data_IF_165503055927
#
_entry.id   IF_165503055927
#
_cell.length_a   1.000
_cell.length_b   1.000
_cell.length_c   1.000
_cell.angle_alpha   90.00
_cell.angle_beta   90.00
_cell.angle_gamma   90.00
#
_symmetry.space_group_name_H-M   'P 1'
#
loop_
_entity.id
_entity.type
_entity.pdbx_description
1 polymer ?
#
# COMPACT_ATOMS: atom_id res chain seq x y z
N UNK A 1 -21.31 11.05 11.16
CA UNK A 1 -20.41 9.87 10.97
C UNK A 1 -19.21 11.00 11.46
N UNK A 2 -18.00 10.26 11.64
CA UNK A 2 -16.98 11.11 12.33
C UNK A 2 -15.81 10.89 11.42
N UNK A 3 -14.88 11.88 11.54
CA UNK A 3 -14.33 11.99 10.19
C UNK A 3 -13.37 10.75 10.65
N UNK A 4 -12.91 10.26 11.43
CA UNK A 4 -12.32 8.99 11.69
C UNK A 4 -12.88 7.78 11.31
N UNK A 5 -14.49 7.80 11.55
CA UNK A 5 -15.07 6.42 10.34
C UNK A 5 -14.92 6.68 9.06
N UNK A 6 -15.00 8.05 8.35
CA UNK A 6 -14.85 8.76 6.88
C UNK A 6 -13.58 8.26 6.35
N UNK A 7 -12.35 8.33 7.48
CA UNK A 7 -10.91 7.76 6.49
C UNK A 7 -11.37 6.55 6.41
N UNK A 8 -11.57 5.77 7.42
CA UNK A 8 -11.33 4.48 7.65
C UNK A 8 -12.38 3.79 6.75
N UNK A 9 -13.25 4.28 6.39
CA UNK A 9 -14.36 3.85 4.71
C UNK A 9 -13.97 4.25 3.44
N UNK A 10 -12.69 4.89 3.46
CA UNK A 10 -12.03 5.03 2.23
C UNK A 10 -11.05 4.29 1.88
N UNK A 11 -10.94 3.27 3.34
CA UNK A 11 -9.52 1.98 2.87
C UNK A 11 -10.89 1.24 2.61
N UNK A 12 -12.33 1.06 2.53
CA UNK A 12 -12.80 -0.50 2.27
C UNK A 12 -12.55 -0.68 0.80
N UNK A 13 -12.93 -0.07 -0.05
CA UNK A 13 -13.22 0.00 -1.59
C UNK A 13 -11.71 -0.93 -2.27
N UNK A 14 -10.50 0.12 -1.66
CA UNK A 14 -8.76 -0.44 -1.74
C UNK A 14 -8.67 -1.62 -1.29
N UNK A 15 -9.03 -2.08 -0.33
CA UNK A 15 -8.82 -3.02 0.45
C UNK A 15 -9.03 -4.36 0.38
N UNK A 16 -10.58 -4.06 -0.63
CA UNK A 16 -11.33 -5.35 -1.55
C UNK A 16 -10.71 -5.43 -3.04
N UNK A 17 -10.38 -4.36 -3.47
CA UNK A 17 -9.62 -4.49 -5.26
C UNK A 17 -9.20 -4.68 -5.50
N UNK A 18 -7.29 -4.64 -4.34
CA UNK A 18 -5.77 -4.74 -4.69
C UNK A 18 -6.43 -6.45 -4.27
N UNK A 19 -6.81 -6.94 -3.28
CA UNK A 19 -6.90 -8.74 -3.46
C UNK A 19 -7.86 -9.28 -4.40
N UNK A 20 -8.26 -8.65 -4.63
CA UNK A 20 -9.49 -8.93 -5.94
C UNK A 20 -8.24 -9.54 -6.90
N UNK A 21 -8.00 -8.32 -7.06
CA UNK A 21 -6.81 -8.91 -8.57
C UNK A 21 -5.62 -9.27 -8.48
N UNK A 22 -5.65 -9.88 -7.25
CA UNK A 22 -4.41 -10.95 -6.81
C UNK A 22 -4.85 -12.31 -6.75
N UNK A 23 -6.05 -12.58 -6.30
CA UNK A 23 -6.75 -13.81 -5.93
C UNK A 23 -6.14 -15.06 -6.63
N UNK A 24 -6.70 -15.02 -7.79
CA UNK A 24 -6.20 -15.87 -8.61
C UNK A 24 -4.87 -15.98 -9.21
N UNK A 25 -3.60 -15.08 -8.94
CA UNK A 25 -2.40 -14.83 -9.18
C UNK A 25 -1.45 -15.86 -8.63
N UNK A 26 -0.53 -16.12 -9.00
CA UNK A 26 0.51 -17.22 -8.32
C UNK A 26 1.76 -15.69 -8.40
N UNK A 27 2.50 -16.05 -7.73
CA UNK A 27 3.74 -15.93 -7.05
C UNK A 27 4.27 -15.18 -8.80
N UNK A 28 4.82 -16.26 -9.33
CA UNK A 28 4.86 -16.00 -10.80
C UNK A 28 4.31 -15.20 -11.60
N UNK A 29 3.20 -15.35 -11.66
CA UNK A 29 2.11 -14.51 -12.12
C UNK A 29 2.47 -12.76 -11.92
N UNK A 30 2.71 -12.58 -10.18
CA UNK A 30 2.53 -11.08 -9.68
C UNK A 30 4.02 -10.84 -10.13
N UNK A 31 5.27 -11.30 -10.42
CA UNK A 31 6.28 -11.15 -11.18
C UNK A 31 5.89 -10.45 -12.72
N UNK A 32 4.83 -10.70 -13.14
CA UNK A 32 4.94 -9.90 -14.47
C UNK A 32 4.93 -8.50 -14.53
N UNK A 33 5.15 -8.01 -15.82
CA UNK A 33 5.63 -6.69 -15.77
C UNK A 33 4.09 -6.21 -16.77
N UNK A 34 3.52 -5.37 -16.78
CA UNK A 34 2.27 -4.66 -17.76
C UNK A 34 2.98 -4.52 -19.44
N UNK A 35 4.22 -3.32 -19.18
CA UNK A 35 5.09 -3.16 -19.95
C UNK A 35 6.50 -2.89 -19.98
N UNK A 36 6.98 -3.06 -20.76
CA UNK A 36 8.69 -2.90 -20.34
C UNK A 36 9.03 -1.83 -19.36
N UNK A 37 10.07 -1.98 -18.63
CA UNK A 37 10.41 -0.74 -17.50
C UNK A 37 9.12 -0.52 -16.21
N UNK A 38 7.79 -1.17 -16.65
CA UNK A 38 7.17 -0.81 -15.71
C UNK A 38 7.55 -1.79 -14.54
N UNK A 39 6.80 -2.06 -13.22
CA UNK A 39 7.02 -2.33 -11.77
C UNK A 39 6.26 -3.57 -11.66
N UNK A 40 6.41 -4.84 -11.68
CA UNK A 40 5.80 -5.76 -11.01
C UNK A 40 5.06 -5.63 -9.98
N UNK A 41 4.11 -6.51 -9.61
CA UNK A 41 3.05 -6.39 -8.67
C UNK A 41 3.52 -7.07 -7.12
N UNK A 42 4.63 -7.64 -6.98
CA UNK A 42 5.25 -7.91 -5.67
C UNK A 42 5.77 -6.76 -5.72
N UNK A 43 6.72 -6.05 -6.44
CA UNK A 43 7.65 -4.77 -5.78
C UNK A 43 6.75 -3.65 -5.86
N UNK A 44 5.32 -3.25 -6.40
CA UNK A 44 4.51 -2.75 -6.18
C UNK A 44 3.96 -2.70 -4.39
N UNK A 45 3.58 -3.57 -4.35
CA UNK A 45 2.66 -3.93 -2.54
C UNK A 45 4.11 -3.62 -1.77
N UNK A 46 5.10 -4.33 -2.03
CA UNK A 46 6.08 -4.00 -0.77
C UNK A 46 6.05 -2.31 -1.27
N UNK A 47 6.67 -1.71 -1.91
CA UNK A 47 7.00 -0.13 -2.12
C UNK A 47 6.04 0.27 -1.33
N UNK A 48 4.53 0.12 -1.39
CA UNK A 48 3.57 0.59 -0.66
C UNK A 48 3.33 0.55 0.71
N UNK A 49 4.03 -0.17 1.05
CA UNK A 49 3.72 -1.02 2.49
C UNK A 49 5.12 -0.19 3.46
N UNK A 50 6.18 0.00 2.92
CA UNK A 50 7.52 0.84 3.09
C UNK A 50 7.07 2.64 2.93
N UNK A 51 6.44 2.65 1.99
CA UNK A 51 5.95 4.19 2.30
C UNK A 51 4.81 4.28 2.83
N UNK A 52 3.70 3.59 3.00
CA UNK A 52 2.90 4.00 4.22
C UNK A 52 3.32 3.72 5.55
N UNK A 53 4.39 2.99 5.71
CA UNK A 53 4.90 3.00 7.27
C UNK A 53 5.66 4.63 7.38
N UNK A 54 6.67 4.77 6.37
CA UNK A 54 7.17 5.75 6.40
C UNK A 54 6.41 7.11 6.52
N UNK A 55 5.22 7.07 6.04
CA UNK A 55 3.97 8.27 6.20
C UNK A 55 3.84 8.50 7.69
N UNK A 56 3.09 6.90 8.17
CA UNK A 56 2.53 7.23 9.33
C UNK A 56 3.26 7.55 10.18
N UNK A 57 4.46 6.79 10.31
CA UNK A 57 5.38 7.14 11.54
C UNK A 57 6.19 8.38 11.47
N UNK A 58 5.39 9.20 10.28
CA UNK A 58 6.27 10.67 10.86
C UNK A 58 5.18 11.84 11.19
N UNK A 59 3.81 11.85 11.61
CA UNK A 59 3.06 12.10 12.09
C UNK A 59 2.61 11.34 13.18
N UNK A 60 2.53 10.24 13.58
CA UNK A 60 2.40 9.12 14.70
C UNK A 60 3.50 8.29 14.53
N UNK A 61 4.78 8.89 15.64
CA UNK A 61 5.94 8.20 15.58
C UNK A 61 5.83 6.73 16.86
N UNK A 62 6.92 5.64 16.68
CA UNK A 62 6.50 4.56 17.12
C UNK A 62 4.99 3.53 17.10
N UNK A 63 4.39 3.64 16.07
CA UNK A 63 2.74 3.39 16.01
C UNK A 63 2.25 2.61 14.68
N UNK A 64 3.30 2.43 14.27
CA UNK A 64 3.16 1.19 13.06
C UNK A 64 4.27 -0.18 13.39
N UNK A 65 3.46 -1.28 13.30
CA UNK A 65 4.16 -2.77 13.22
C UNK A 65 5.09 -2.31 12.53
N UNK A 66 6.63 -2.98 12.95
CA UNK A 66 7.98 -2.29 11.88
C UNK A 66 7.76 -3.70 11.04
N UNK A 67 8.07 -3.24 9.65
CA UNK A 67 8.48 -4.25 8.89
C UNK A 67 9.50 -5.58 8.87
N UNK A 68 9.28 -6.52 8.52
CA UNK A 68 10.53 -7.61 8.70
C UNK A 68 11.69 -7.14 8.07
N UNK A 69 13.00 -8.12 9.03
CA UNK A 69 13.94 -7.22 8.83
C UNK A 69 14.22 -7.37 7.01
N UNK A 70 15.71 -6.29 6.57
CA UNK A 70 15.59 -6.37 5.27
C UNK A 70 14.56 -5.97 4.05
N UNK A 71 13.08 -6.05 4.86
CA UNK A 71 12.48 -5.37 3.87
C UNK A 71 12.32 -4.11 3.05
N UNK A 72 12.47 -3.20 3.50
CA UNK A 72 12.70 -1.80 3.22
C UNK A 72 13.83 -1.77 2.02
N UNK A 73 14.63 -2.81 2.09
CA UNK A 73 16.11 -2.54 1.03
C UNK A 73 15.87 -3.37 -0.12
N UNK A 74 14.69 -4.51 -0.38
CA UNK A 74 13.68 -5.16 -1.01
C UNK A 74 13.32 -4.53 -2.10
N UNK A 75 12.32 -3.43 -1.65
CA UNK A 75 11.63 -2.28 -2.35
C UNK A 75 11.87 -1.16 -2.34
N UNK A 76 13.25 -1.15 -2.69
CA UNK A 76 13.32 0.47 -3.21
C UNK A 76 13.73 0.98 -4.77
N UNK A 77 13.49 2.20 -4.80
CA UNK A 77 13.72 2.36 -6.52
C UNK A 77 14.82 1.67 -7.12
N UNK A 78 15.78 1.38 -6.67
CA UNK A 78 17.18 0.50 -7.49
C UNK A 78 16.29 -1.36 -7.48
N UNK A 79 16.01 -1.72 -6.80
CA UNK A 79 15.57 -3.14 -7.05
C UNK A 79 14.43 -3.01 -7.84
N UNK A 80 14.16 -1.72 -8.09
CA UNK A 80 12.13 -2.26 -8.96
C UNK A 80 12.80 -2.61 -10.37
N UNK A 81 13.46 -3.18 -10.93
CA UNK A 81 14.07 -3.67 -12.25
C UNK A 81 14.79 -5.46 -11.86
N UNK A 82 14.75 -5.54 -10.32
CA UNK A 82 15.51 -6.96 -10.57
C UNK A 82 13.87 -7.75 -10.84
N UNK A 83 14.39 -8.50 -11.72
CA UNK A 83 13.50 -9.95 -12.25
C UNK A 83 13.81 -11.04 -11.44
N UNK A 84 14.70 -10.87 -10.45
CA UNK A 84 15.05 -12.19 -9.31
C UNK A 84 13.51 -12.27 -8.59
N UNK A 85 12.76 -13.69 -8.83
CA UNK A 85 11.60 -14.09 -7.55
C UNK A 85 12.21 -13.87 -6.11
N UNK A 86 13.46 -14.59 -6.28
CA UNK A 86 14.12 -15.12 -4.55
C UNK A 86 14.33 -14.01 -4.02
N UNK A 87 14.45 -12.32 -4.60
CA UNK A 87 14.41 -10.82 -4.21
C UNK A 87 13.10 -10.56 -3.25
N UNK A 88 11.97 -11.25 -3.42
CA UNK A 88 11.08 -10.39 -2.95
C UNK A 88 9.84 -11.74 -2.54
N UNK A 89 9.14 -11.42 -1.63
CA UNK A 89 8.22 -12.14 0.02
C UNK A 89 7.09 -12.51 -1.16
N UNK A 90 7.07 -13.66 -0.37
CA UNK A 90 5.77 -14.37 -1.10
C UNK A 90 4.33 -13.70 -1.20
N UNK A 91 3.46 -14.14 -2.09
CA UNK A 91 2.15 -13.24 -2.11
C UNK A 91 1.29 -13.46 -0.81
N UNK A 92 1.65 -14.57 0.26
CA UNK A 92 1.02 -15.10 1.12
C UNK A 92 1.82 -14.16 2.21
N UNK A 93 3.33 -13.71 2.67
CA UNK A 93 3.51 -12.26 3.49
C UNK A 93 3.09 -11.62 3.38
N UNK A 94 3.31 -10.91 1.71
CA UNK A 94 2.87 -9.40 1.56
C UNK A 94 1.33 -8.88 1.62
N UNK A 95 0.12 -9.95 1.72
CA UNK A 95 -0.71 -10.26 1.83
C UNK A 95 -1.19 -9.79 3.57
N UNK A 96 -0.06 -10.64 4.55
CA UNK A 96 -0.15 -10.84 6.21
C UNK A 96 0.22 -9.77 6.28
N UNK A 97 1.51 -9.04 5.75
CA UNK A 97 2.28 -7.88 6.41
C UNK A 97 1.03 -6.89 6.26
N UNK A 98 0.26 -6.57 4.76
CA UNK A 98 -0.51 -5.37 4.45
C UNK A 98 -2.27 -5.67 5.49
N UNK A 99 -1.92 -6.72 6.14
CA UNK A 99 -3.32 -6.53 6.68
C UNK A 99 -2.94 -6.73 8.12
N UNK A 100 -1.80 -6.90 8.29
CA UNK A 100 -1.36 -6.39 9.69
C UNK A 100 -0.95 -4.88 9.73
N UNK A 101 -0.64 -4.45 8.77
CA UNK A 101 -0.19 -2.54 8.73
C UNK A 101 -1.75 -1.74 8.56
N UNK A 102 -2.64 -2.86 7.62
CA UNK A 102 -4.23 -1.93 7.76
C UNK A 102 -4.66 -1.66 8.92
N UNK A 103 -4.67 -2.85 9.74
CA UNK A 103 -5.23 -3.17 11.22
C UNK A 103 -4.45 -2.44 11.69
N UNK A 104 -3.35 -2.20 12.17
CA UNK A 104 -2.63 -1.03 12.80
C UNK A 104 -3.20 0.63 12.43
N UNK A 105 -3.27 0.91 11.18
CA UNK A 105 -3.83 2.10 10.43
C UNK A 105 -4.92 2.59 11.50
N UNK A 106 -6.04 1.51 11.30
CA UNK A 106 -7.46 2.00 11.41
C UNK A 106 -7.24 2.02 13.23
N UNK A 107 -6.83 1.12 13.60
CA UNK A 107 -6.31 1.17 15.26
C UNK A 107 -6.11 2.60 15.99
N UNK A 108 -4.65 3.44 14.86
CA UNK A 108 -4.28 4.46 14.99
C UNK A 108 -5.03 5.64 14.60
N UNK A 109 -6.19 5.57 13.48
CA UNK A 109 -7.20 6.61 13.21
C UNK A 109 -8.53 6.82 14.25
N UNK A 110 -8.37 5.36 14.77
CA UNK A 110 -9.58 5.54 15.98
C UNK A 110 -9.18 6.13 17.45
N UNK A 111 -7.53 6.49 17.70
CA UNK A 111 -6.93 6.67 18.68
C UNK A 111 -7.01 8.25 18.50
N UNK A 112 -6.91 8.84 17.11
CA UNK A 112 -6.28 10.42 17.44
C UNK A 112 -7.70 11.07 17.66
N UNK A 113 -7.64 12.06 18.46
CA UNK A 113 -8.62 13.13 18.18
C UNK A 113 -8.81 14.05 16.68
N UNK A 114 -10.21 14.95 16.68
CA UNK A 114 -10.08 16.03 15.69
C UNK A 114 -8.85 17.33 15.46
N UNK A 115 -8.37 17.41 16.65
CA UNK A 115 -7.22 18.41 16.89
C UNK A 115 -6.32 17.73 16.09
N UNK A 116 -5.85 16.38 16.56
CA UNK A 116 -4.78 15.67 15.93
C UNK A 116 -4.55 15.58 14.27
N UNK A 117 -6.00 15.05 13.91
CA UNK A 117 -6.30 14.93 12.86
C UNK A 117 -6.26 16.31 11.64
N UNK A 118 -6.24 17.76 12.54
CA UNK A 118 -6.27 18.58 11.92
C UNK A 118 -4.78 19.58 11.46
N UNK A 119 -4.01 18.76 12.83
CA UNK A 119 -2.58 19.07 12.72
C UNK A 119 -1.51 19.13 11.32
N UNK A 120 -1.36 20.03 10.91
CA UNK A 120 -0.36 20.26 9.49
C UNK A 120 0.35 18.96 9.07
N UNK A 121 0.17 18.25 8.06
CA UNK A 121 1.49 17.28 7.43
C UNK A 121 2.89 17.94 7.81
N UNK A 122 4.39 17.41 7.61
CA UNK A 122 5.87 17.76 7.64
C UNK A 122 5.55 17.94 6.30
N UNK A 123 6.36 19.02 6.56
CA UNK A 123 6.89 20.27 5.09
C UNK A 123 6.79 19.24 3.76
N UNK A 124 7.73 18.25 4.24
CA UNK A 124 8.40 17.85 3.26
C UNK A 124 6.98 16.46 2.20
N UNK A 125 6.27 16.44 3.29
CA UNK A 125 4.30 15.60 2.57
C UNK A 125 3.28 16.35 2.63
N UNK A 126 3.47 17.98 2.38
CA UNK A 126 2.13 18.51 2.37
C UNK A 126 2.07 18.60 0.68
N UNK A 127 2.58 18.09 -0.29
CA UNK A 127 2.23 17.29 -1.51
C UNK A 127 1.06 16.65 -1.47
N UNK A 128 1.10 15.76 -0.53
CA UNK A 128 0.25 15.14 -0.61
C UNK A 128 -1.21 15.56 0.28
N UNK A 129 -1.24 15.98 0.65
CA UNK A 129 -2.30 17.16 1.59
C UNK A 129 -2.05 18.24 2.75
N UNK A 130 -3.24 18.69 3.30
CA UNK A 130 -2.33 19.81 3.91
C UNK A 130 -2.50 19.21 5.53
N UNK A 131 -2.92 18.00 6.01
CA UNK A 131 -2.76 17.83 7.49
C UNK A 131 -3.57 16.34 7.79
N UNK A 132 -3.03 15.50 8.83
CA UNK A 132 -2.99 14.13 8.94
C UNK A 132 -4.16 13.42 8.75
N UNK A 133 -5.58 14.14 8.67
CA UNK A 133 -6.68 13.48 8.17
C UNK A 133 -6.34 13.10 6.39
N UNK A 134 -6.10 14.33 5.68
CA UNK A 134 -5.71 14.03 4.06
C UNK A 134 -4.49 13.07 4.09
N UNK A 135 -3.25 12.63 5.09
CA UNK A 135 -2.41 11.64 4.82
C UNK A 135 -2.97 10.12 5.44
N UNK A 136 -4.19 9.89 5.87
CA UNK A 136 -4.88 8.67 6.38
C UNK A 136 -5.87 8.49 4.69
N UNK A 137 -6.55 9.54 4.65
CA UNK A 137 -7.05 9.48 3.29
C UNK A 137 -6.05 9.47 2.15
N UNK A 138 -5.48 9.62 2.00
CA UNK A 138 -4.10 9.75 0.60
C UNK A 138 -3.67 7.96 1.09
N UNK A 139 -3.52 7.25 2.16
CA UNK A 139 -2.70 5.89 1.57
C UNK A 139 -4.07 4.81 1.18
N UNK A 140 -5.81 5.00 0.88
CA UNK A 140 -5.95 3.65 0.75
C UNK A 140 -5.93 4.24 -1.50
N UNK A 141 -5.70 5.47 -1.49
CA UNK A 141 -5.81 6.14 -2.78
C UNK A 141 -4.37 5.65 -3.28
N UNK A 142 -3.31 5.56 -2.71
CA UNK A 142 -1.89 5.22 -3.04
C UNK A 142 -2.51 4.14 -3.59
N UNK A 143 -2.80 2.62 -2.75
CA UNK A 143 -3.47 1.67 -2.77
C UNK A 143 -3.73 0.93 -4.90
N UNK A 144 -5.22 2.17 -4.87
CA UNK A 144 -6.20 2.02 -5.96
C UNK A 144 -5.03 2.76 -7.27
N UNK A 145 -4.35 3.66 -6.58
CA UNK A 145 -3.53 3.61 -8.06
C UNK A 145 -2.41 2.77 -8.55
N UNK A 146 -1.97 1.95 -7.61
CA UNK A 146 -0.83 0.93 -8.22
C UNK A 146 -2.19 -0.38 -9.02
N UNK A 147 -3.23 -0.90 -8.06
CA UNK A 147 -3.78 -1.52 -7.96
C UNK A 147 -4.74 -1.34 -9.69
N UNK A 148 -4.57 -0.69 -10.10
CA UNK A 148 -4.80 0.07 -11.60
C UNK A 148 -4.24 -0.32 -12.67
N UNK A 149 -3.06 -0.70 -12.29
CA UNK A 149 -1.91 -1.40 -13.46
C UNK A 149 -2.14 -2.98 -13.40
N UNK A 150 -2.77 -3.82 -12.21
CA UNK A 150 -3.08 -5.14 -11.92
C UNK A 150 -4.29 -5.55 -12.84
N UNK A 151 -4.88 -4.67 -13.16
CA UNK A 151 -6.47 -4.68 -14.41
C UNK A 151 -5.32 -5.23 -15.31
N UNK A 152 -4.27 -4.51 -16.00
CA UNK A 152 -3.63 -4.98 -17.33
C UNK A 152 -2.85 -6.49 -16.92
N UNK A 153 -2.30 -6.20 -15.97
CA UNK A 153 -1.80 -7.45 -15.86
C UNK A 153 -2.57 -8.86 -16.19
N UNK A 154 -3.62 -8.77 -15.19
CA UNK A 154 -4.31 -9.51 -15.74
C UNK A 154 -4.87 -9.88 -16.89
N UNK A 155 -4.80 -9.04 -18.04
CA UNK A 155 -5.70 -9.18 -19.23
C UNK A 155 -4.25 -9.69 -20.02
N UNK A 156 -2.74 -9.03 -19.95
CA UNK A 156 -1.80 -9.69 -20.13
C UNK A 156 -1.98 -11.76 -20.20
N UNK A 157 -1.92 -11.86 -18.65
CA UNK A 157 -2.35 -13.13 -18.22
C UNK A 157 -3.58 -13.62 -18.89
N UNK A 158 -4.26 -13.90 -19.52
CA UNK A 158 -5.04 -14.09 -20.10
C UNK A 158 -6.27 -14.40 -18.71
N UNK A 159 -6.23 -13.59 -18.02
CA UNK A 159 -7.44 -13.85 -16.68
C UNK A 159 -8.98 -13.01 -17.11
N UNK A 160 -9.58 -13.45 -16.30
CA UNK A 160 -10.88 -12.80 -16.63
C UNK A 160 -10.57 -11.39 -16.05
N UNK A 161 -11.15 -10.21 -16.86
CA UNK A 161 -11.39 -9.12 -16.40
C UNK A 161 -12.02 -9.26 -15.18
N UNK A 162 -12.01 -8.40 -14.23
CA UNK A 162 -12.61 -7.56 -13.21
C UNK A 162 -12.91 -6.31 -13.42
N UNK A 163 -13.94 -5.87 -12.93
CA UNK A 163 -14.38 -4.64 -13.04
C UNK A 163 -14.50 -3.84 -14.20
#
# INVERSE_FOLDING_TARGET
MKVQDAIKAAGVVPGFLWKAYIEDLTDDDMMVRPVEGANHIKWQIGHILVSQVGLVEAVCPGKMPALPEDFADAYTKETASSDDPSAFDSKEDLIRIADEQAAAINAIVDGLSDEELEKPMPEKFQRFGPDVAHLFAFLPSHWTMHAGQWAIIRRKLGKPPLF
#
